data_IF_539413972850
#
_entry.id   IF_539413972850
#
_cell.length_a   1.000
_cell.length_b   1.000
_cell.length_c   1.000
_cell.angle_alpha   90.00
_cell.angle_beta   90.00
_cell.angle_gamma   90.00
#
_symmetry.space_group_name_H-M   'P 1'
#
loop_
_entity.id
_entity.type
_entity.pdbx_description
1 polymer ?
#
# COMPACT_ATOMS: atom_id res chain seq x y z
N UNK A 1 7.17 -43.85 32.80
CA UNK A 1 6.98 -43.09 31.12
C UNK A 1 6.00 -42.39 30.89
N UNK A 2 5.79 -40.86 30.85
CA UNK A 2 5.06 -40.19 30.07
C UNK A 2 5.44 -39.24 29.29
N UNK A 3 5.16 -39.26 27.77
CA UNK A 3 5.87 -38.93 26.59
C UNK A 3 5.50 -37.42 26.27
N UNK A 4 7.46 -36.76 26.35
CA UNK A 4 6.66 -35.44 25.68
C UNK A 4 7.33 -35.70 24.36
N UNK A 5 6.13 -35.57 23.92
CA UNK A 5 6.13 -34.74 21.85
C UNK A 5 5.09 -34.20 21.58
N UNK A 6 4.99 -32.72 21.42
CA UNK A 6 5.47 -32.50 20.42
C UNK A 6 5.43 -30.68 20.19
N UNK A 7 6.54 -30.18 19.76
CA UNK A 7 6.34 -28.67 19.77
C UNK A 7 7.89 -27.92 18.87
N UNK A 8 8.45 -29.18 18.06
CA UNK A 8 9.38 -28.50 17.20
C UNK A 8 9.27 -28.12 16.01
N UNK A 9 8.02 -28.32 15.10
CA UNK A 9 8.03 -27.85 13.71
C UNK A 9 7.37 -26.66 13.32
N UNK A 10 6.88 -25.60 14.25
CA UNK A 10 6.29 -24.41 14.09
C UNK A 10 7.84 -23.04 14.04
N UNK A 11 8.49 -23.36 14.79
CA UNK A 11 9.84 -22.31 14.93
C UNK A 11 10.60 -22.54 13.96
N UNK A 12 10.97 -23.77 13.12
CA UNK A 12 12.05 -23.73 12.19
C UNK A 12 11.39 -23.11 10.53
N UNK A 13 10.23 -23.21 10.64
CA UNK A 13 9.59 -22.67 9.25
C UNK A 13 9.73 -21.09 9.48
N UNK A 14 9.04 -20.12 10.27
CA UNK A 14 9.31 -19.36 11.06
C UNK A 14 11.01 -18.78 10.69
N UNK A 15 11.77 -19.15 11.09
CA UNK A 15 13.30 -18.72 10.94
C UNK A 15 13.76 -18.79 9.68
N UNK A 16 12.96 -19.80 8.91
CA UNK A 16 13.50 -19.77 7.11
C UNK A 16 12.85 -18.62 6.48
N UNK A 17 11.87 -18.05 6.88
CA UNK A 17 10.58 -17.13 6.20
C UNK A 17 11.54 -15.98 7.05
N UNK A 18 12.00 -15.39 8.01
CA UNK A 18 12.16 -14.45 8.33
C UNK A 18 13.31 -14.23 7.90
N UNK A 19 14.12 -14.89 7.57
CA UNK A 19 15.99 -15.34 6.94
C UNK A 19 15.73 -14.75 5.23
N UNK A 20 14.66 -15.24 4.68
CA UNK A 20 14.43 -15.46 3.28
C UNK A 20 13.67 -13.91 2.95
N UNK A 21 12.82 -12.91 4.12
CA UNK A 21 12.67 -11.62 3.63
C UNK A 21 13.40 -10.24 3.87
N UNK A 22 14.46 -10.94 4.96
CA UNK A 22 15.98 -9.82 5.56
C UNK A 22 16.51 -9.99 4.48
N UNK A 23 17.01 -11.06 3.71
CA UNK A 23 17.87 -11.05 2.25
C UNK A 23 17.17 -10.50 1.46
N UNK A 24 15.47 -10.71 1.06
CA UNK A 24 15.23 -9.98 -0.12
C UNK A 24 14.99 -8.49 0.11
N UNK A 25 13.96 -8.11 1.33
CA UNK A 25 14.79 -6.53 1.64
C UNK A 25 16.19 -6.03 1.23
N UNK A 26 16.87 -6.79 2.03
CA UNK A 26 18.20 -6.07 1.70
C UNK A 26 18.76 -5.51 0.23
N UNK A 27 17.95 -6.71 -1.00
CA UNK A 27 18.51 -6.42 -2.31
C UNK A 27 18.54 -5.08 -2.39
N UNK A 28 17.23 -4.39 -2.29
CA UNK A 28 16.37 -2.83 -2.60
C UNK A 28 17.29 -2.02 -1.67
N UNK A 29 18.63 -2.58 -1.09
CA UNK A 29 19.79 -1.07 -0.81
C UNK A 29 20.29 -1.19 -1.81
N UNK A 30 20.95 0.44 -2.38
CA UNK A 30 21.67 0.04 -3.11
C UNK A 30 23.47 -0.14 -2.91
N UNK A 31 23.90 -0.96 -3.33
CA UNK A 31 26.00 -1.08 -2.84
C UNK A 31 26.53 0.30 -2.65
N UNK A 32 26.00 1.39 -3.66
CA UNK A 32 26.92 2.70 -3.53
C UNK A 32 26.49 3.55 -2.33
N UNK A 33 25.37 2.91 -1.16
CA UNK A 33 25.07 3.56 -0.26
C UNK A 33 26.39 3.31 0.92
N UNK A 34 26.80 2.59 1.07
CA UNK A 34 27.66 1.71 2.12
C UNK A 34 29.31 2.55 1.74
N UNK A 35 29.51 3.31 0.53
CA UNK A 35 30.40 3.50 0.18
C UNK A 35 30.47 5.41 0.23
N UNK A 36 29.05 5.77 0.09
CA UNK A 36 29.63 7.15 0.47
C UNK A 36 28.55 7.70 1.61
N UNK A 37 27.72 6.70 2.44
CA UNK A 37 27.30 6.92 3.54
C UNK A 37 27.28 5.36 4.65
N UNK A 38 28.04 5.42 4.86
CA UNK A 38 28.23 4.07 5.74
C UNK A 38 27.33 4.06 6.97
N UNK A 39 26.82 5.25 7.63
CA UNK A 39 25.44 5.04 8.88
C UNK A 39 24.52 5.21 8.43
N UNK A 40 24.31 5.37 7.25
CA UNK A 40 23.12 5.30 6.44
C UNK A 40 22.99 3.59 5.95
N UNK A 41 24.27 2.66 5.32
CA UNK A 41 23.85 1.77 5.12
C UNK A 41 23.53 0.79 6.57
N UNK A 42 24.21 1.40 7.74
CA UNK A 42 23.81 0.56 9.14
C UNK A 42 22.31 0.58 9.68
N UNK A 43 21.40 2.29 9.44
CA UNK A 43 20.36 1.94 9.73
C UNK A 43 19.59 1.55 8.66
N UNK A 44 19.75 1.20 7.51
CA UNK A 44 19.00 0.39 6.31
C UNK A 44 19.06 -0.88 7.03
N UNK A 45 20.25 -1.72 7.15
CA UNK A 45 20.55 -3.58 7.60
C UNK A 45 20.24 -3.27 9.20
N UNK A 46 20.28 -2.11 9.63
CA UNK A 46 19.93 -2.74 11.29
C UNK A 46 18.84 -2.33 11.67
N UNK A 47 17.82 -1.38 11.44
CA UNK A 47 16.89 -0.68 11.61
C UNK A 47 15.30 -0.69 10.87
N UNK A 48 16.00 -0.73 8.91
CA UNK A 48 14.79 -0.54 8.50
C UNK A 48 14.79 -2.11 7.47
N UNK A 49 15.57 -3.10 7.98
CA UNK A 49 15.79 -4.37 7.02
C UNK A 49 15.23 -4.94 8.33
N UNK A 50 16.03 -4.87 9.26
CA UNK A 50 16.55 -5.97 10.34
C UNK A 50 15.08 -5.93 11.46
N UNK A 51 14.86 -4.56 11.43
CA UNK A 51 13.06 -4.69 12.60
C UNK A 51 11.85 -4.31 11.64
N UNK A 52 11.79 -3.34 11.16
CA UNK A 52 10.72 -2.69 9.81
C UNK A 52 10.17 -3.94 9.38
N UNK A 53 11.04 -4.25 8.26
CA UNK A 53 10.14 -5.56 7.54
C UNK A 53 10.35 -6.96 8.48
N UNK A 54 10.94 -6.74 9.74
CA UNK A 54 10.53 -8.37 10.36
C UNK A 54 9.53 -7.87 11.21
N UNK A 55 8.72 -6.98 11.51
CA UNK A 55 7.58 -6.58 12.70
C UNK A 55 6.37 -7.52 11.45
N UNK A 56 5.84 -8.48 12.39
CA UNK A 56 4.70 -9.21 11.83
C UNK A 56 3.00 -8.32 11.99
N UNK A 57 3.51 -7.02 12.79
CA UNK A 57 1.74 -6.49 12.80
C UNK A 57 1.66 -6.41 11.54
N UNK A 58 1.87 -5.91 10.48
CA UNK A 58 2.07 -6.00 9.22
C UNK A 58 2.67 -7.17 8.45
N UNK A 59 2.09 -7.65 7.25
CA UNK A 59 2.61 -9.12 6.56
C UNK A 59 3.39 -7.98 5.76
N UNK A 60 4.74 -9.07 5.44
CA UNK A 60 5.87 -8.61 4.56
C UNK A 60 4.75 -8.20 2.64
N UNK A 61 3.99 -8.99 2.71
CA UNK A 61 3.00 -8.85 1.82
C UNK A 61 2.17 -7.12 1.29
N UNK A 62 1.28 -6.93 2.51
CA UNK A 62 1.23 -5.98 2.68
C UNK A 62 2.43 -4.46 2.93
N UNK A 63 3.62 -4.75 3.71
CA UNK A 63 4.51 -4.21 3.21
C UNK A 63 5.10 -3.42 2.37
N UNK A 64 5.02 -5.01 1.35
CA UNK A 64 5.29 -4.49 -0.01
C UNK A 64 4.64 -3.89 -0.98
N UNK A 65 3.01 -3.54 -0.64
CA UNK A 65 2.25 -3.24 -1.29
C UNK A 65 2.07 -1.52 -0.75
N UNK A 66 2.16 -1.28 0.22
CA UNK A 66 2.80 -0.19 1.31
C UNK A 66 3.89 0.81 0.83
N UNK A 67 4.89 -0.19 0.47
CA UNK A 67 6.01 0.55 -0.05
C UNK A 67 5.87 0.78 -1.28
N UNK A 68 5.30 0.14 -2.24
CA UNK A 68 5.23 0.31 -3.77
C UNK A 68 4.32 1.48 -3.94
N UNK A 69 2.70 1.26 -3.47
CA UNK A 69 2.48 2.95 -3.13
C UNK A 69 3.44 3.88 -2.62
N UNK A 70 3.74 4.29 -1.83
CA UNK A 70 4.88 5.33 -1.07
C UNK A 70 5.80 5.80 -2.44
N UNK A 71 6.54 4.78 -3.09
CA UNK A 71 7.60 5.16 -4.23
C UNK A 71 7.13 5.74 -5.63
N UNK A 72 5.90 5.00 -6.01
CA UNK A 72 4.94 5.35 -6.59
C UNK A 72 4.31 6.85 -6.95
N UNK A 73 4.01 7.19 -5.63
CA UNK A 73 3.25 8.56 -5.02
C UNK A 73 4.38 9.39 -5.21
N UNK A 74 5.38 8.77 -4.89
CA UNK A 74 6.68 9.89 -4.62
C UNK A 74 7.38 10.17 -5.88
N UNK A 75 7.22 9.46 -7.44
CA UNK A 75 8.00 9.37 -8.30
C UNK A 75 9.57 8.96 -8.12
N UNK A 76 9.43 7.88 -6.93
CA UNK A 76 10.64 7.49 -7.16
C UNK A 76 10.90 6.15 -7.60
N UNK A 77 11.33 6.61 -9.13
CA UNK A 77 11.39 5.49 -10.44
C UNK A 77 12.67 4.50 -10.48
N UNK A 78 13.98 5.59 -9.79
CA UNK A 78 14.80 4.68 -9.80
C UNK A 78 15.24 3.39 -9.13
N UNK A 79 15.14 2.27 -8.99
CA UNK A 79 15.08 1.25 -8.08
C UNK A 79 13.69 0.61 -7.67
N UNK A 80 12.87 0.80 -8.29
CA UNK A 80 11.46 0.97 -7.88
C UNK A 80 10.98 -0.90 -8.56
N UNK A 81 12.08 -1.31 -9.52
CA UNK A 81 12.13 -2.33 -10.47
C UNK A 81 12.37 -3.48 -9.29
N UNK A 82 13.24 -3.39 -8.19
CA UNK A 82 13.82 -4.22 -6.87
C UNK A 82 12.80 -4.33 -5.57
N UNK A 83 11.82 -3.43 -5.63
CA UNK A 83 10.52 -3.36 -5.11
C UNK A 83 9.51 -3.91 -5.65
N UNK A 84 9.44 -3.97 -7.00
CA UNK A 84 8.55 -5.13 -7.62
C UNK A 84 9.32 -6.13 -7.48
N UNK A 85 9.80 -6.45 -7.65
CA UNK A 85 10.64 -7.91 -7.72
C UNK A 85 10.34 -8.35 -5.83
N UNK A 86 10.18 -7.96 -4.78
CA UNK A 86 10.36 -7.99 -3.47
C UNK A 86 8.63 -7.93 -3.44
N UNK A 87 8.58 -7.15 -3.65
CA UNK A 87 6.52 -7.21 -3.91
C UNK A 87 5.81 -8.38 -4.59
N UNK A 88 6.12 -8.86 -5.72
CA UNK A 88 6.06 -10.18 -6.17
C UNK A 88 6.55 -11.92 -5.00
N UNK A 89 7.68 -11.83 -4.81
CA UNK A 89 8.29 -12.51 -4.02
C UNK A 89 7.36 -12.77 -2.73
N UNK A 90 7.03 -11.77 -2.48
CA UNK A 90 6.19 -11.57 -0.89
C UNK A 90 4.85 -11.45 -1.06
N UNK A 91 4.05 -12.66 -2.26
CA UNK A 91 3.05 -12.72 -2.43
C UNK A 91 1.97 -11.83 -3.12
N UNK A 92 2.47 -10.56 -3.53
CA UNK A 92 1.87 -9.65 -4.07
C UNK A 92 1.73 -10.12 -5.55
N UNK A 93 0.15 -9.94 -6.17
CA UNK A 93 0.20 -10.67 -7.16
C UNK A 93 0.11 -9.44 -8.08
N UNK A 94 1.01 -10.29 -9.69
CA UNK A 94 1.12 -9.02 -10.53
C UNK A 94 -0.26 -8.32 -11.31
N UNK A 95 -1.65 -9.00 -11.19
CA UNK A 95 -2.99 -7.90 -10.80
C UNK A 95 -2.75 -6.35 -9.62
N UNK A 96 -2.70 -7.51 -8.79
CA UNK A 96 -2.51 -6.15 -7.28
C UNK A 96 -1.89 -5.36 -8.01
N UNK A 97 -0.21 -5.38 -8.57
CA UNK A 97 0.58 -4.35 -8.79
C UNK A 97 -0.53 -3.42 -10.00
N UNK A 98 -0.81 -4.21 -11.26
CA UNK A 98 -1.36 -3.54 -12.20
C UNK A 98 -2.42 -2.55 -11.69
N UNK A 99 -3.14 -3.28 -10.82
CA UNK A 99 -4.71 -2.32 -10.36
C UNK A 99 -3.92 -1.34 -9.20
N UNK A 100 -2.67 -1.69 -8.63
CA UNK A 100 -2.25 -0.43 -7.52
C UNK A 100 -1.84 1.03 -8.59
N UNK A 101 -1.05 0.25 -10.01
CA UNK A 101 -0.43 1.44 -10.62
C UNK A 101 -2.16 2.02 -11.29
N UNK A 102 -3.50 1.67 -11.56
CA UNK A 102 -4.47 1.90 -12.00
C UNK A 102 -5.45 3.00 -10.79
N UNK A 103 -5.06 2.20 -9.59
CA UNK A 103 -5.70 3.36 -8.60
C UNK A 103 -5.32 4.37 -8.16
N UNK A 104 -3.68 4.60 -8.46
CA UNK A 104 -2.74 5.90 -7.84
C UNK A 104 -2.81 6.26 -9.04
N UNK A 105 -2.90 6.29 -10.46
CA UNK A 105 -3.57 6.87 -11.68
C UNK A 105 -4.22 8.30 -10.77
N UNK A 106 -5.26 7.86 -10.65
CA UNK A 106 -6.57 8.75 -10.22
C UNK A 106 -6.16 9.32 -8.43
N UNK A 107 -4.96 8.91 -7.68
CA UNK A 107 -4.95 9.60 -6.95
C UNK A 107 -4.01 10.06 -6.68
N UNK A 108 -2.90 10.17 -7.18
CA UNK A 108 -1.43 10.52 -6.92
C UNK A 108 -1.08 11.01 -8.45
N UNK A 109 -1.80 10.74 -9.36
CA UNK A 109 -1.42 11.67 -11.03
C UNK A 109 -1.33 10.61 -11.54
N UNK A 110 -1.10 10.93 -13.01
CA UNK A 110 -1.30 9.79 -14.69
C UNK A 110 0.45 9.79 -14.72
N UNK A 111 1.19 10.93 -13.79
CA UNK A 111 2.68 10.76 -14.41
C UNK A 111 3.35 9.83 -13.31
N UNK A 112 3.29 9.74 -12.44
CA UNK A 112 3.15 8.38 -11.52
C UNK A 112 3.25 7.61 -12.11
N UNK A 113 1.46 7.18 -12.29
CA UNK A 113 1.14 5.68 -12.47
C UNK A 113 2.21 4.81 -13.93
N UNK A 114 1.98 6.03 -14.73
CA UNK A 114 2.74 5.89 -16.07
C UNK A 114 4.05 5.37 -15.66
N UNK A 115 4.97 6.01 -14.98
CA UNK A 115 6.39 5.76 -14.29
C UNK A 115 6.84 4.77 -13.81
N UNK A 116 5.48 4.22 -13.28
CA UNK A 116 5.93 2.97 -12.75
C UNK A 116 5.22 1.70 -13.33
N UNK A 117 4.16 2.25 -14.33
CA UNK A 117 4.05 0.72 -15.47
C UNK A 117 5.07 0.66 -16.06
N UNK A 118 6.00 2.05 -16.63
CA UNK A 118 7.29 1.71 -17.55
C UNK A 118 8.32 0.97 -16.73
N UNK A 119 8.36 1.24 -15.34
CA UNK A 119 9.29 0.24 -14.38
C UNK A 119 8.79 -0.81 -14.19
N UNK A 120 7.40 -1.50 -14.00
CA UNK A 120 7.02 -3.00 -13.68
C UNK A 120 7.33 -3.98 -15.24
N UNK A 121 7.18 -3.22 -16.69
CA UNK A 121 7.30 -3.43 -17.65
C UNK A 121 8.25 -4.94 -17.75
N UNK A 122 9.69 -4.56 -17.66
CA UNK A 122 10.87 -5.31 -17.43
C UNK A 122 10.87 -6.39 -16.60
N UNK A 123 10.40 -5.99 -15.39
CA UNK A 123 10.28 -6.74 -14.59
C UNK A 123 9.29 -8.47 -14.49
N UNK A 124 8.17 -7.44 -15.17
CA UNK A 124 6.82 -8.67 -15.61
C UNK A 124 7.77 -9.45 -17.22
N UNK A 125 8.60 -8.99 -17.75
CA UNK A 125 8.87 -9.70 -18.94
C UNK A 125 10.47 -10.59 -18.33
N UNK A 126 10.91 -10.08 -17.27
CA UNK A 126 11.88 -11.14 -16.91
C UNK A 126 10.98 -11.98 -15.85
N UNK A 127 9.98 -11.67 -15.23
CA UNK A 127 9.16 -12.93 -14.56
C UNK A 127 8.21 -14.05 -15.57
N UNK A 128 8.29 -13.51 -16.81
CA UNK A 128 7.03 -14.41 -17.64
C UNK A 128 5.60 -13.56 -17.49
N UNK A 129 5.18 -12.29 -16.65
CA UNK A 129 4.26 -12.47 -16.60
C UNK A 129 3.68 -11.58 -17.84
N UNK A 130 2.58 -11.92 -18.09
CA UNK A 130 1.82 -11.41 -19.20
C UNK A 130 0.60 -10.54 -19.24
N UNK A 131 0.19 -10.03 -20.15
CA UNK A 131 -1.51 -9.33 -19.51
C UNK A 131 -2.45 -9.85 -19.36
N UNK A 132 -2.83 -11.15 -19.71
CA UNK A 132 -3.60 -12.17 -18.96
C UNK A 132 -3.56 -12.31 -17.54
N UNK A 133 -2.33 -12.29 -17.28
CA UNK A 133 -2.06 -11.91 -15.53
C UNK A 133 -2.64 -11.02 -14.93
N UNK A 134 -2.80 -9.88 -15.74
CA UNK A 134 -2.71 -8.64 -15.00
C UNK A 134 -4.32 -8.47 -14.38
N UNK A 135 -4.88 -7.18 -13.83
CA UNK A 135 -6.32 -6.51 -13.90
C UNK A 135 -7.00 -6.37 -15.39
N UNK A 136 -7.95 -6.87 -15.87
CA UNK A 136 -9.10 -6.95 -17.07
C UNK A 136 -9.50 -5.45 -17.00
N UNK A 137 -9.75 -4.73 -18.04
CA UNK A 137 -9.96 -3.41 -18.91
C UNK A 137 -11.47 -3.44 -18.12
N UNK A 138 -12.39 -4.53 -18.39
CA UNK A 138 -13.99 -4.56 -18.00
C UNK A 138 -13.94 -5.38 -17.21
N UNK A 139 -13.82 -5.61 -16.05
CA UNK A 139 -13.85 -6.26 -14.80
C UNK A 139 -15.42 -6.88 -14.67
N UNK A 140 -15.92 -7.89 -13.97
CA UNK A 140 -17.12 -7.54 -12.64
C UNK A 140 -16.95 -7.10 -12.36
N UNK A 141 -17.46 -6.03 -11.53
CA UNK A 141 -17.44 -5.10 -10.47
C UNK A 141 -18.04 -6.25 -9.02
N UNK A 142 -17.10 -5.44 -8.15
CA UNK A 142 -17.88 -5.92 -6.51
C UNK A 142 -19.25 -5.22 -6.38
N UNK A 143 -19.91 -5.82 -5.30
CA UNK A 143 -21.52 -4.93 -4.90
C UNK A 143 -20.88 -3.79 -4.46
N UNK A 144 -22.03 -2.77 -4.79
CA UNK A 144 -21.87 -1.11 -4.34
C UNK A 144 -22.98 -1.63 -3.10
N UNK A 145 -22.25 -0.89 -2.42
CA UNK A 145 -23.26 -0.54 -0.79
C UNK A 145 -24.17 1.41 -1.51
N UNK A 146 -24.93 0.79 -1.73
CA UNK A 146 -26.23 1.83 -2.76
C UNK A 146 -26.77 2.89 -1.57
N UNK A 147 -26.69 2.39 -0.28
CA UNK A 147 -26.54 3.77 1.18
C UNK A 147 -25.32 4.52 1.28
N UNK A 148 -24.75 3.75 1.68
CA UNK A 148 -23.18 4.55 1.55
C UNK A 148 -23.09 5.31 0.68
N UNK A 149 -22.90 5.01 -0.80
CA UNK A 149 -22.87 5.82 -1.88
C UNK A 149 -23.63 6.86 -2.12
N UNK A 150 -25.16 6.79 -1.79
CA UNK A 150 -26.08 8.13 -2.16
C UNK A 150 -25.86 8.85 -1.04
N UNK A 151 -25.52 8.11 0.54
CA UNK A 151 -24.78 9.35 1.45
C UNK A 151 -23.35 10.20 1.09
N UNK A 152 -23.14 9.47 0.79
CA UNK A 152 -21.52 10.24 0.31
C UNK A 152 -21.60 11.23 -1.14
N UNK A 153 -22.37 10.82 -2.03
CA UNK A 153 -22.80 11.58 -3.02
C UNK A 153 -23.80 13.08 -2.92
N UNK A 154 -24.61 12.43 -1.80
CA UNK A 154 -25.53 13.77 -1.20
C UNK A 154 -24.54 14.45 -0.55
N UNK A 155 -23.84 14.54 0.36
CA UNK A 155 -22.90 14.99 0.79
C UNK A 155 -21.88 15.91 -0.41
N UNK A 156 -21.41 15.56 -1.20
CA UNK A 156 -20.56 15.99 -1.94
C UNK A 156 -21.20 17.34 -3.03
N UNK A 157 -21.75 17.05 -3.39
CA UNK A 157 -22.98 17.59 -4.43
C UNK A 157 -23.44 18.70 -3.83
N UNK A 158 -24.40 18.58 -2.57
CA UNK A 158 -24.81 19.91 -2.01
C UNK A 158 -23.68 20.51 -1.51
N UNK A 159 -22.61 19.82 -0.89
CA UNK A 159 -21.19 20.70 -0.55
C UNK A 159 -20.47 21.90 -1.63
N UNK A 160 -20.47 20.86 -2.70
CA UNK A 160 -19.42 21.17 -3.77
C UNK A 160 -19.98 21.49 -5.28
N UNK A 161 -21.11 20.92 -5.32
CA UNK A 161 -21.99 20.77 -6.73
C UNK A 161 -22.12 22.25 -8.01
N UNK A 162 -22.05 23.39 -7.10
CA UNK A 162 -21.75 24.67 -7.48
C UNK A 162 -20.48 25.17 -7.77
N UNK A 163 -19.46 24.72 -6.93
CA UNK A 163 -17.87 24.73 -7.25
C UNK A 163 -17.34 24.27 -8.36
N UNK A 164 -17.80 22.98 -9.17
CA UNK A 164 -17.09 21.63 -10.07
C UNK A 164 -17.89 20.99 -10.24
N UNK A 165 -19.06 21.07 -11.03
CA UNK A 165 -20.07 20.07 -11.17
C UNK A 165 -19.62 18.99 -12.05
N UNK A 166 -18.35 19.12 -12.78
CA UNK A 166 -17.49 17.93 -13.28
C UNK A 166 -16.86 17.21 -12.62
N UNK A 167 -16.05 17.96 -11.24
CA UNK A 167 -15.23 16.97 -10.55
C UNK A 167 -16.23 16.16 -9.86
N UNK A 168 -17.69 16.62 -9.23
CA UNK A 168 -18.38 16.01 -8.31
C UNK A 168 -19.23 14.75 -9.30
N UNK A 169 -19.39 14.59 -10.68
CA UNK A 169 -19.65 14.43 -11.58
C UNK A 169 -19.02 13.06 -11.85
N UNK A 170 -17.57 13.32 -11.83
CA UNK A 170 -16.65 12.33 -12.31
C UNK A 170 -15.97 11.55 -11.37
N UNK A 171 -16.36 12.33 -9.61
CA UNK A 171 -15.92 11.40 -8.49
C UNK A 171 -16.92 10.42 -8.55
N UNK A 172 -18.22 10.97 -8.66
CA UNK A 172 -19.28 9.31 -8.45
C UNK A 172 -18.49 8.42 -9.72
N UNK A 173 -19.09 8.76 -11.40
CA UNK A 173 -18.95 8.10 -11.90
C UNK A 173 -17.66 7.21 -12.16
N UNK A 174 -16.47 7.96 -11.73
CA UNK A 174 -15.18 7.05 -12.11
C UNK A 174 -14.79 6.51 -10.86
N UNK A 175 -14.62 7.17 -9.86
CA UNK A 175 -13.90 6.34 -8.78
C UNK A 175 -15.27 5.72 -8.55
N UNK A 176 -16.32 6.09 -7.44
CA UNK A 176 -16.79 5.27 -6.46
C UNK A 176 -18.03 4.44 -6.93
N UNK A 177 -18.43 4.54 -8.36
CA UNK A 177 -19.49 3.41 -9.18
C UNK A 177 -18.17 2.86 -9.95
N UNK A 178 -16.91 2.54 -9.86
CA UNK A 178 -16.17 2.06 -10.84
C UNK A 178 -15.09 1.64 -10.38
N UNK A 179 -13.90 2.47 -10.26
CA UNK A 179 -12.32 2.14 -9.69
C UNK A 179 -12.43 1.78 -8.22
N UNK A 180 -13.48 2.03 -7.15
CA UNK A 180 -13.51 1.65 -5.94
C UNK A 180 -14.22 0.08 -6.15
N UNK A 181 -14.76 -0.15 -7.21
CA UNK A 181 -15.42 -1.83 -7.21
C UNK A 181 -14.83 -2.55 -7.83
N UNK A 182 -13.79 -2.13 -8.56
CA UNK A 182 -13.05 -3.17 -9.76
C UNK A 182 -12.23 -4.53 -8.69
N UNK A 183 -12.33 -5.91 -9.33
CA UNK A 183 -12.07 -6.57 -8.14
C UNK A 183 -10.36 -6.88 -8.19
N UNK A 184 -9.85 -6.18 -8.89
CA UNK A 184 -8.30 -6.72 -8.82
C UNK A 184 -7.23 -5.93 -7.69
N UNK A 185 -8.08 -5.94 -6.89
CA UNK A 185 -7.77 -5.41 -5.70
C UNK A 185 -8.93 -5.43 -4.27
N UNK A 186 -8.79 -6.22 -3.48
CA UNK A 186 -9.81 -6.16 -2.27
C UNK A 186 -10.11 -4.92 -1.79
N UNK A 187 -11.06 -4.81 -1.42
CA UNK A 187 -11.53 -3.06 -0.69
C UNK A 187 -10.56 -2.86 0.53
N UNK A 188 -10.23 -3.79 1.15
CA UNK A 188 -9.04 -3.62 2.40
C UNK A 188 -7.78 -3.28 1.80
N UNK A 189 -7.20 -4.07 0.75
CA UNK A 189 -5.84 -3.61 -0.17
C UNK A 189 -5.72 -1.79 -1.17
N UNK A 190 -7.13 -2.11 -1.34
CA UNK A 190 -7.48 -0.82 -2.22
C UNK A 190 -7.53 0.28 -1.41
N UNK A 191 -8.19 0.21 -0.28
CA UNK A 191 -8.20 1.39 1.00
C UNK A 191 -6.41 1.34 1.81
N UNK A 192 -5.97 0.34 1.89
CA UNK A 192 -4.85 0.19 2.30
C UNK A 192 -3.39 1.41 1.14
N UNK A 193 -3.47 0.73 0.36
CA UNK A 193 -2.78 1.44 -0.74
C UNK A 193 -3.08 3.23 -1.05
N UNK A 194 -4.49 3.03 -0.91
CA UNK A 194 -5.08 4.83 -0.97
C UNK A 194 -4.34 5.48 0.50
N UNK A 195 -4.60 4.82 1.79
CA UNK A 195 -4.26 5.74 2.89
C UNK A 195 -2.54 5.91 2.87
N UNK A 196 -1.93 4.66 2.67
CA UNK A 196 -0.36 4.52 2.15
C UNK A 196 0.03 5.75 1.10
N UNK A 197 -0.48 5.79 0.02
CA UNK A 197 -0.75 6.90 -1.07
C UNK A 197 -0.59 8.38 -0.26
N UNK A 198 -1.83 8.62 0.42
CA UNK A 198 -2.05 10.03 0.92
C UNK A 198 -0.90 10.49 1.89
N UNK A 199 -0.71 9.60 2.80
CA UNK A 199 0.72 9.09 4.20
C UNK A 199 1.83 9.95 3.18
N UNK A 200 2.02 9.36 2.35
CA UNK A 200 3.13 9.06 1.05
C UNK A 200 3.04 10.50 0.33
N UNK A 201 2.04 11.35 -0.40
CA UNK A 201 1.94 12.65 -0.78
C UNK A 201 1.76 13.80 0.33
N UNK A 202 1.76 13.30 1.37
CA UNK A 202 1.45 14.38 2.53
C UNK A 202 0.10 14.88 2.58
N UNK A 203 -0.83 14.21 2.28
CA UNK A 203 -2.08 14.82 1.97
C UNK A 203 -3.29 14.66 3.67
N UNK A 204 -2.94 14.95 4.65
CA UNK A 204 -3.41 14.42 5.48
C UNK A 204 -4.97 14.78 5.58
N UNK A 205 -5.66 15.64 4.91
CA UNK A 205 -7.04 15.81 4.53
C UNK A 205 -7.87 15.50 4.13
N UNK A 206 -7.41 14.22 3.30
CA UNK A 206 -8.34 13.33 2.75
C UNK A 206 -8.30 12.20 3.40
N UNK A 207 -7.58 12.17 4.28
CA UNK A 207 -7.08 10.34 5.58
C UNK A 207 -7.91 10.32 6.70
N UNK A 208 -8.83 11.11 6.65
CA UNK A 208 -10.02 11.01 7.58
C UNK A 208 -10.44 9.76 6.91
N UNK A 209 -11.43 10.24 5.71
CA UNK A 209 -12.35 9.74 4.95
C UNK A 209 -11.69 8.20 4.71
N UNK A 210 -10.37 8.41 3.92
CA UNK A 210 -10.05 7.22 3.35
C UNK A 210 -9.56 6.06 4.59
N UNK A 211 -8.97 6.40 5.82
CA UNK A 211 -8.83 5.54 7.22
C UNK A 211 -9.95 4.93 7.53
N UNK A 212 -10.89 5.49 7.74
CA UNK A 212 -12.40 5.04 8.24
C UNK A 212 -12.90 3.82 7.43
N UNK A 213 -12.74 4.35 5.89
CA UNK A 213 -13.08 3.10 4.96
C UNK A 213 -12.18 2.13 5.39
N UNK A 214 -10.67 1.78 5.10
CA UNK A 214 -9.87 0.99 5.48
C UNK A 214 -10.10 0.24 6.32
N UNK A 215 -10.67 1.06 7.55
CA UNK A 215 -11.06 0.06 8.64
C UNK A 215 -12.50 -0.70 8.50
N UNK A 216 -13.37 0.16 7.77
CA UNK A 216 -14.62 -0.65 7.58
C UNK A 216 -14.22 -2.10 6.42
N UNK A 217 -13.25 -1.40 5.70
CA UNK A 217 -12.82 -2.70 5.32
C UNK A 217 -11.89 -4.03 5.66
N UNK A 218 -11.70 -3.82 7.09
CA UNK A 218 -11.20 -4.92 7.71
C UNK A 218 -9.61 -4.37 8.22
N UNK A 219 -9.22 -3.48 8.15
CA UNK A 219 -7.99 -2.43 8.50
C UNK A 219 -8.06 -2.54 9.85
N UNK A 220 -7.25 -3.53 10.37
CA UNK A 220 -7.07 -3.18 11.72
C UNK A 220 -6.33 -1.60 12.47
N UNK A 221 -6.56 -1.69 13.53
CA UNK A 221 -5.93 -0.52 13.97
C UNK A 221 -4.31 -0.95 14.10
N UNK A 222 -4.15 -1.33 14.92
CA UNK A 222 -2.40 -1.98 14.73
C UNK A 222 -1.73 -2.19 13.15
N UNK A 223 -2.52 -2.64 12.52
CA UNK A 223 -1.97 -2.63 11.02
C UNK A 223 -2.01 -1.10 11.05
N UNK A 224 -2.88 -0.19 10.71
CA UNK A 224 -2.61 1.41 10.36
C UNK A 224 -1.62 1.87 10.78
N UNK A 225 -1.19 1.42 11.96
CA UNK A 225 -0.19 1.83 12.73
C UNK A 225 1.22 1.41 12.41
N UNK A 226 0.95 0.06 12.14
CA UNK A 226 2.09 -0.50 11.36
C UNK A 226 2.68 -0.13 10.21
N UNK A 227 1.61 0.36 9.41
CA UNK A 227 1.80 1.20 8.03
C UNK A 227 2.51 2.98 8.36
N UNK A 228 1.86 3.45 9.08
CA UNK A 228 2.52 4.83 10.01
C UNK A 228 3.82 4.32 9.84
N UNK A 229 4.31 3.44 11.00
CA UNK A 229 5.91 3.27 11.17
C UNK A 229 6.44 3.26 10.23
N UNK A 230 6.04 2.04 8.95
CA UNK A 230 6.62 1.63 8.04
C UNK A 230 7.13 2.95 7.14
N UNK A 231 5.88 3.51 6.86
CA UNK A 231 6.23 4.97 6.06
C UNK A 231 7.01 6.14 6.61
N UNK A 232 7.19 5.74 8.40
CA UNK A 232 8.35 6.79 8.12
C UNK A 232 10.00 6.79 7.38
N UNK A 233 9.82 5.31 7.12
CA UNK A 233 11.02 5.53 6.66
C UNK A 233 11.22 5.10 4.71
N UNK A 234 9.98 5.39 4.27
CA UNK A 234 9.45 5.18 3.11
C UNK A 234 9.25 6.65 2.81
N UNK A 235 8.62 7.40 3.52
CA UNK A 235 7.92 8.86 3.00
C UNK A 235 8.62 9.77 3.67
N UNK A 236 9.40 9.43 5.06
CA UNK A 236 9.78 10.67 5.75
C UNK A 236 8.95 10.95 7.07
N UNK A 237 9.58 11.51 8.05
CA UNK A 237 9.20 11.44 9.66
C UNK A 237 7.51 12.31 9.27
N UNK A 238 8.54 13.44 8.99
CA UNK A 238 7.31 15.30 8.86
C UNK A 238 5.84 14.29 8.12
N UNK A 239 5.71 13.77 6.92
CA UNK A 239 4.73 13.27 6.16
C UNK A 239 4.11 12.41 7.36
N UNK A 240 4.45 11.45 7.94
CA UNK A 240 3.72 10.45 9.57
C UNK A 240 3.46 11.48 10.41
N UNK A 241 3.96 12.26 11.31
CA UNK A 241 3.86 13.34 11.60
C UNK A 241 2.57 14.18 11.52
N UNK A 242 2.16 14.66 10.26
CA UNK A 242 1.51 15.33 10.08
C UNK A 242 0.08 14.34 9.43
N UNK A 243 0.23 13.03 9.36
CA UNK A 243 -0.82 12.32 9.63
C UNK A 243 -0.98 11.84 10.65
N UNK A 244 -0.26 11.71 11.67
CA UNK A 244 -0.43 11.28 13.05
C UNK A 244 -1.91 11.58 13.78
N UNK A 245 -2.07 12.85 14.16
CA UNK A 245 -3.35 13.45 14.34
C UNK A 245 -4.34 13.11 14.09
N UNK A 246 -4.29 12.92 12.39
CA UNK A 246 -5.45 12.29 11.78
C UNK A 246 -6.13 10.80 12.44
N UNK A 247 -4.70 10.10 12.03
CA UNK A 247 -5.04 8.60 12.96
C UNK A 247 -5.17 8.67 14.15
N UNK A 248 -4.66 9.15 14.93
CA UNK A 248 -5.45 9.48 16.38
C UNK A 248 -6.90 9.75 16.20
N UNK A 249 -7.40 10.95 15.70
CA UNK A 249 -9.02 11.10 16.01
C UNK A 249 -9.99 10.06 15.46
N UNK A 250 -9.42 9.65 14.26
CA UNK A 250 -9.86 8.39 13.84
C UNK A 250 -9.89 7.48 14.87
N UNK A 251 -8.88 6.84 15.22
CA UNK A 251 -8.99 5.25 16.58
C UNK A 251 -9.49 5.91 17.80
N UNK A 252 -9.73 7.34 17.92
CA UNK A 252 -10.50 7.95 19.28
C UNK A 252 -12.15 7.49 18.74
N UNK A 253 -12.27 7.81 17.74
CA UNK A 253 -14.03 8.29 17.03
C UNK A 253 -14.30 6.76 17.31
N UNK A 254 -13.62 5.66 17.13
CA UNK A 254 -13.89 4.26 16.81
C UNK A 254 -13.64 3.22 17.87
N UNK A 255 -13.47 4.14 18.51
CA UNK A 255 -12.93 3.40 20.21
C UNK A 255 -14.19 3.70 21.26
N UNK A 256 -15.01 2.43 21.16
CA UNK A 256 -15.88 2.21 21.96
C UNK A 256 -15.21 1.49 23.24
#
# INVERSE_FOLDING_TARGET
MKTVKTMLAASALALMSGGALAEDAAKTIPGAVARVSPALQSYAMDDLVGKVWQDEVLSARDRSLVTFAALLTRHETEGLDKFIELALDSGVKPLEISETITHLAFYTGWGNATAAAQAAAPVFEARGISVDDLAPVDPELLPLDEEAEANRQNFVSSTYGNVSPGVVRDTEQLLFLDLWLRPGLEPRDRSLITVAALIAAGQPEQMTFHLNKAMDNGLSKDEAGAVLSHLAFYAGWPKVFSAMPVAKDVFESRAD
#
